data_IF_901159993991
#
_entry.id   IF_901159993991
#
_cell.length_a   1.000
_cell.length_b   1.000
_cell.length_c   1.000
_cell.angle_alpha   90.00
_cell.angle_beta   90.00
_cell.angle_gamma   90.00
#
_symmetry.space_group_name_H-M   'P 1'
#
loop_
_entity.id
_entity.type
_entity.pdbx_description
1 polymer ?
#
# COMPACT_ATOMS: atom_id res chain seq x y z
N UNK A 1 0.02 -27.16 6.97
CA UNK A 1 1.29 -25.52 7.36
C UNK A 1 0.03 -24.80 8.23
N UNK A 2 1.16 -23.75 9.14
CA UNK A 2 -0.46 -22.91 9.60
C UNK A 2 0.84 -21.42 10.01
N UNK A 3 -0.25 -20.56 9.19
CA UNK A 3 0.21 -19.56 9.22
C UNK A 3 -0.82 -18.39 9.79
N UNK A 4 -0.29 -17.32 10.52
CA UNK A 4 -1.24 -16.40 11.44
C UNK A 4 -2.27 -16.89 12.01
N UNK A 5 -2.04 -18.24 12.67
CA UNK A 5 -2.93 -18.79 13.40
C UNK A 5 -4.10 -19.27 12.86
N UNK A 6 -3.62 -19.69 11.04
CA UNK A 6 -4.72 -20.64 10.36
C UNK A 6 -3.94 -21.49 9.39
N UNK A 7 -4.82 -22.43 9.60
CA UNK A 7 -4.06 -23.52 8.63
C UNK A 7 -4.18 -23.77 7.15
N UNK A 8 -3.50 -24.07 6.76
CA UNK A 8 -3.82 -24.47 5.10
C UNK A 8 -3.29 -25.85 4.64
N UNK A 9 -4.23 -26.46 3.75
CA UNK A 9 -3.71 -27.46 3.08
C UNK A 9 -2.82 -26.71 1.78
N UNK A 10 -1.64 -27.27 1.48
CA UNK A 10 -0.60 -26.60 0.66
C UNK A 10 -0.35 -27.92 -0.51
N UNK A 11 -0.34 -27.80 -1.60
CA UNK A 11 0.18 -28.98 -2.78
C UNK A 11 1.20 -28.43 -3.34
N UNK A 12 2.22 -28.91 -3.56
CA UNK A 12 3.61 -28.50 -4.04
C UNK A 12 3.43 -29.53 -5.82
N UNK A 13 4.08 -28.80 -6.85
CA UNK A 13 3.77 -29.83 -8.07
C UNK A 13 5.15 -28.71 -8.57
N UNK A 14 6.16 -29.30 -9.55
CA UNK A 14 6.94 -29.23 -10.16
C UNK A 14 7.42 -29.34 -11.44
N UNK A 15 7.47 -28.94 -12.01
CA UNK A 15 7.58 -29.06 -13.69
C UNK A 15 7.89 -27.35 -14.55
N UNK A 16 6.98 -27.89 -15.68
CA UNK A 16 6.64 -26.94 -16.81
C UNK A 16 5.95 -26.27 -16.98
N UNK A 17 4.84 -25.57 -16.15
CA UNK A 17 3.20 -24.99 -15.67
C UNK A 17 3.18 -23.98 -17.33
N UNK A 18 2.34 -23.85 -18.03
CA UNK A 18 2.44 -22.78 -19.10
C UNK A 18 3.67 -22.30 -20.09
N UNK A 19 4.46 -23.36 -20.11
CA UNK A 19 5.85 -23.01 -20.95
C UNK A 19 7.10 -22.57 -20.52
N UNK A 20 6.61 -22.05 -18.54
CA UNK A 20 7.66 -22.05 -17.82
C UNK A 20 8.66 -23.08 -17.78
N UNK A 21 9.89 -23.20 -18.05
CA UNK A 21 10.66 -24.44 -17.69
C UNK A 21 11.13 -24.16 -15.99
N UNK A 22 11.31 -25.74 -15.50
CA UNK A 22 11.86 -25.64 -14.65
C UNK A 22 10.59 -24.80 -13.30
N UNK A 23 9.75 -25.05 -13.20
CA UNK A 23 9.27 -24.30 -12.09
C UNK A 23 8.24 -25.06 -10.85
N UNK A 24 7.98 -24.19 -10.06
CA UNK A 24 7.17 -24.95 -8.31
C UNK A 24 6.00 -24.59 -8.74
N UNK A 25 4.95 -24.76 -8.54
CA UNK A 25 3.66 -24.18 -8.62
C UNK A 25 3.61 -24.69 -6.99
N UNK A 26 3.18 -23.86 -6.09
CA UNK A 26 1.63 -24.24 -4.94
C UNK A 26 0.70 -24.06 -5.06
N UNK A 27 -0.28 -24.64 -4.73
CA UNK A 27 -1.24 -24.67 -4.45
C UNK A 27 -2.26 -24.32 -3.41
N UNK A 28 -2.71 -23.81 -2.75
CA UNK A 28 -3.03 -23.60 -1.42
C UNK A 28 -4.30 -22.82 -1.12
N UNK A 29 -4.89 -24.06 0.09
CA UNK A 29 -6.60 -23.31 0.57
C UNK A 29 -6.10 -23.38 2.02
N UNK A 30 -6.97 -22.64 2.27
CA UNK A 30 -7.48 -22.51 3.79
C UNK A 30 -8.17 -24.01 4.26
N UNK A 31 -7.95 -24.31 5.44
CA UNK A 31 -8.69 -25.50 5.97
C UNK A 31 -10.15 -25.39 6.28
N UNK A 32 -10.24 -24.09 6.42
CA UNK A 32 -12.29 -23.73 7.08
C UNK A 32 -12.69 -23.77 5.77
N UNK A 33 -11.94 -23.10 4.42
CA UNK A 33 -12.19 -23.05 3.16
C UNK A 33 -12.08 -23.76 2.14
N UNK A 34 -11.70 -25.07 2.59
CA UNK A 34 -11.27 -26.36 1.56
C UNK A 34 -12.74 -26.59 0.56
N UNK A 35 -12.25 -25.99 -1.41
CA UNK A 35 -12.88 -26.69 -2.11
C UNK A 35 -13.83 -25.67 -2.22
N UNK A 36 -14.00 -24.04 -1.67
CA UNK A 36 -14.31 -23.06 -2.28
C UNK A 36 -13.47 -22.67 -2.74
N UNK A 37 -13.86 -22.16 -4.52
CA UNK A 37 -13.13 -21.47 -5.61
C UNK A 37 -12.31 -20.10 -5.57
N UNK A 38 -13.10 -19.46 -4.44
CA UNK A 38 -12.73 -18.13 -4.16
C UNK A 38 -11.51 -18.27 -3.54
N UNK A 39 -11.42 -19.00 -2.37
CA UNK A 39 -10.03 -19.58 -1.39
C UNK A 39 -9.10 -20.07 -2.17
N UNK A 40 -8.77 -20.48 -2.94
CA UNK A 40 -8.05 -21.11 -3.97
C UNK A 40 -6.73 -19.81 -3.87
N UNK A 41 -5.48 -20.20 -3.56
CA UNK A 41 -4.07 -19.38 -3.89
C UNK A 41 -3.39 -20.16 -4.40
N UNK A 42 -2.56 -19.54 -5.98
CA UNK A 42 -1.95 -20.02 -6.52
C UNK A 42 -0.27 -19.23 -6.63
N UNK A 43 0.75 -20.31 -6.66
CA UNK A 43 2.07 -19.30 -6.67
C UNK A 43 3.25 -20.14 -7.32
N UNK A 44 3.77 -19.26 -8.06
CA UNK A 44 4.57 -19.96 -8.76
C UNK A 44 6.11 -19.55 -8.30
N UNK A 45 7.13 -20.05 -8.32
CA UNK A 45 8.37 -19.88 -8.32
C UNK A 45 9.10 -20.73 -9.58
N UNK A 46 10.36 -19.68 -10.17
CA UNK A 46 11.34 -20.52 -11.21
C UNK A 46 12.07 -20.60 -10.37
N UNK A 47 12.45 -20.70 -9.34
CA UNK A 47 13.81 -21.20 -7.86
C UNK A 47 13.39 -22.55 -7.44
N UNK A 48 13.65 -23.32 -7.84
CA UNK A 48 13.08 -24.93 -7.71
C UNK A 48 13.63 -25.22 -6.49
N UNK A 49 14.93 -24.58 -6.06
CA UNK A 49 15.96 -24.88 -4.74
C UNK A 49 15.03 -24.12 -3.69
N UNK A 50 14.17 -23.74 -3.73
CA UNK A 50 13.17 -22.80 -2.61
C UNK A 50 12.41 -23.88 -1.79
N UNK A 51 12.10 -23.96 -0.82
CA UNK A 51 10.97 -24.59 -0.11
C UNK A 51 9.56 -24.01 0.00
N UNK A 52 9.07 -25.09 -0.03
CA UNK A 52 7.40 -24.41 0.23
C UNK A 52 6.98 -23.63 0.99
N UNK A 53 7.92 -22.91 1.93
CA UNK A 53 8.27 -22.10 3.03
C UNK A 53 8.55 -20.93 2.67
N UNK A 54 9.96 -21.35 2.01
CA UNK A 54 10.24 -19.79 1.83
C UNK A 54 9.85 -19.33 0.35
N UNK A 55 8.96 -19.68 -0.62
CA UNK A 55 8.08 -19.18 -1.42
C UNK A 55 7.06 -18.84 -0.61
N UNK A 56 6.64 -19.19 0.14
CA UNK A 56 5.13 -18.81 1.00
C UNK A 56 5.80 -17.11 1.89
N UNK A 57 6.51 -17.85 2.11
CA UNK A 57 7.33 -16.64 2.91
C UNK A 57 7.78 -15.39 2.38
N UNK A 58 8.52 -15.26 1.06
CA UNK A 58 8.20 -14.16 -0.04
C UNK A 58 7.54 -13.70 -0.39
N UNK A 59 6.53 -14.49 -0.53
CA UNK A 59 5.19 -13.86 -1.19
C UNK A 59 4.50 -13.30 -0.37
N UNK A 60 4.36 -13.55 0.92
CA UNK A 60 3.67 -12.86 2.33
C UNK A 60 4.41 -11.33 2.23
N UNK A 61 6.02 -11.61 1.97
CA UNK A 61 6.85 -10.35 1.80
C UNK A 61 6.38 -9.64 1.05
N UNK A 62 6.22 -10.00 -0.45
CA UNK A 62 5.12 -8.67 -1.78
C UNK A 62 4.30 -8.16 -1.26
N UNK A 63 3.18 -8.73 -0.48
CA UNK A 63 2.07 -8.08 0.19
C UNK A 63 1.95 -6.80 0.10
N UNK A 64 2.68 -6.49 1.51
CA UNK A 64 3.03 -4.89 1.54
C UNK A 64 2.98 -4.08 0.45
N UNK A 65 3.62 -4.57 -0.93
CA UNK A 65 3.72 -3.45 -1.93
C UNK A 65 2.27 -3.44 -2.96
N UNK A 66 1.85 -4.42 -2.85
CA UNK A 66 0.31 -4.10 -3.43
C UNK A 66 -0.78 -3.08 -2.51
N UNK A 67 -0.58 -4.02 -0.98
CA UNK A 67 -1.16 -2.42 0.02
C UNK A 67 -1.06 -0.99 -0.06
N UNK A 68 0.72 -0.58 -0.65
CA UNK A 68 1.34 0.61 -0.83
C UNK A 68 0.25 1.14 -1.92
N UNK A 69 0.56 0.60 -2.67
CA UNK A 69 -0.04 0.95 -4.23
C UNK A 69 -1.28 0.97 -4.21
N UNK A 70 -2.56 0.14 -3.66
CA UNK A 70 -3.47 0.33 -3.47
C UNK A 70 -3.79 1.69 -2.77
N UNK A 71 -3.01 1.91 -1.14
CA UNK A 71 -3.17 3.13 -0.69
C UNK A 71 -3.28 4.62 -1.35
N UNK A 72 -1.88 4.20 -2.21
CA UNK A 72 -1.79 5.56 -2.35
C UNK A 72 -2.43 5.78 -3.93
N UNK A 73 -3.43 4.80 -4.86
CA UNK A 73 -4.32 5.02 -5.66
C UNK A 73 -5.33 5.88 -4.94
N UNK A 74 -6.09 5.23 -3.67
CA UNK A 74 -7.15 5.48 -2.98
C UNK A 74 -7.20 6.84 -2.49
N UNK A 75 -5.96 6.83 -1.64
CA UNK A 75 -5.68 8.44 -0.43
C UNK A 75 -5.05 9.51 -1.18
N UNK A 76 -3.95 8.98 -2.04
CA UNK A 76 -2.49 10.35 -2.66
C UNK A 76 -2.48 10.17 -3.98
N UNK A 77 -3.47 10.34 -4.74
CA UNK A 77 -4.27 10.30 -6.08
C UNK A 77 -3.20 9.56 -7.14
N UNK A 78 -2.66 8.57 -6.53
CA UNK A 78 -0.75 8.20 -6.97
C UNK A 78 -1.21 7.59 -8.73
N UNK A 79 -2.24 7.97 -9.33
CA UNK A 79 -2.70 7.84 -10.89
C UNK A 79 -3.64 8.77 -11.17
N UNK A 80 -4.08 10.08 -10.51
CA UNK A 80 -4.64 11.11 -11.28
C UNK A 80 -3.45 12.02 -11.62
N UNK A 81 -2.30 12.13 -11.35
CA UNK A 81 -1.32 13.11 -11.84
C UNK A 81 -1.53 13.27 -13.83
N UNK A 82 -1.16 14.43 -13.86
CA UNK A 82 -1.05 15.05 -15.20
C UNK A 82 0.24 15.04 -15.53
N UNK A 83 1.27 14.81 -14.65
CA UNK A 83 2.86 15.05 -15.27
C UNK A 83 3.82 14.55 -16.41
N UNK A 84 4.03 15.26 -17.77
CA UNK A 84 4.42 14.52 -18.87
C UNK A 84 6.24 14.46 -18.14
N UNK A 85 6.69 15.08 -17.73
CA UNK A 85 8.34 14.86 -18.17
C UNK A 85 8.88 13.71 -16.97
N UNK A 86 9.39 12.60 -17.18
CA UNK A 86 10.26 11.52 -16.18
C UNK A 86 10.76 12.25 -14.85
N UNK A 87 11.50 13.48 -14.98
CA UNK A 87 12.41 14.03 -14.11
C UNK A 87 10.41 14.52 -12.90
N UNK A 88 9.79 14.78 -13.63
CA UNK A 88 8.51 15.25 -12.43
C UNK A 88 7.66 13.77 -12.20
N UNK A 89 7.59 12.96 -12.84
CA UNK A 89 6.77 11.64 -12.21
C UNK A 89 7.75 11.25 -10.94
N UNK A 90 8.86 10.96 -11.32
CA UNK A 90 9.91 10.42 -10.57
C UNK A 90 9.94 11.18 -8.85
N UNK A 91 9.71 12.52 -9.06
CA UNK A 91 10.05 13.45 -7.93
C UNK A 91 8.44 13.71 -7.14
N UNK A 92 7.20 13.24 -7.84
CA UNK A 92 5.62 13.17 -7.37
C UNK A 92 5.47 11.80 -6.80
N UNK A 93 6.17 10.70 -7.63
CA UNK A 93 6.55 9.40 -6.75
C UNK A 93 7.14 9.15 -5.44
N UNK A 94 8.46 10.06 -5.72
CA UNK A 94 9.01 10.37 -4.08
C UNK A 94 8.37 11.27 -3.01
N UNK A 95 7.67 11.89 -3.58
CA UNK A 95 6.53 12.77 -2.45
C UNK A 95 5.74 12.04 -1.89
N UNK A 96 4.90 11.35 -2.46
CA UNK A 96 3.76 10.35 -2.49
C UNK A 96 4.52 8.95 -1.65
N UNK A 97 5.77 8.77 -1.72
CA UNK A 97 6.49 8.05 -0.96
C UNK A 97 6.65 7.99 0.70
N UNK A 98 6.89 9.68 0.27
CA UNK A 98 7.58 10.00 1.52
C UNK A 98 6.44 10.23 2.48
N UNK A 99 4.97 10.98 1.61
CA UNK A 99 3.61 11.20 2.61
C UNK A 99 3.25 9.84 2.99
N UNK A 100 3.14 8.47 2.36
CA UNK A 100 2.78 7.36 2.92
C UNK A 100 3.73 6.70 4.09
N UNK A 101 4.82 7.05 4.12
CA UNK A 101 5.76 6.98 5.23
C UNK A 101 5.39 7.65 6.20
N UNK A 102 5.36 8.89 6.18
CA UNK A 102 4.55 9.42 7.50
C UNK A 102 3.45 9.52 8.12
N UNK A 103 2.27 9.05 7.07
CA UNK A 103 1.59 8.56 7.28
C UNK A 103 1.54 6.81 8.53
N UNK A 104 2.35 6.13 8.12
CA UNK A 104 2.68 4.81 8.97
C UNK A 104 3.17 5.20 9.86
N UNK A 105 3.90 6.08 10.56
CA UNK A 105 5.20 6.12 11.26
C UNK A 105 4.76 7.41 12.44
N UNK A 106 3.72 8.11 12.05
CA UNK A 106 2.93 9.36 12.68
C UNK A 106 4.50 9.74 13.24
N UNK A 107 4.24 10.48 14.51
CA UNK A 107 4.48 11.31 15.24
C UNK A 107 6.07 10.50 16.16
N UNK A 108 5.04 9.88 16.80
CA UNK A 108 6.12 8.71 17.61
C UNK A 108 6.18 7.40 17.77
N UNK A 109 4.74 6.75 16.79
CA UNK A 109 4.85 5.33 17.06
C UNK A 109 4.38 5.15 15.80
N UNK A 110 4.62 3.93 15.49
CA UNK A 110 3.57 3.00 14.18
C UNK A 110 2.96 3.24 14.36
N UNK A 111 1.85 3.87 13.35
CA UNK A 111 0.40 3.33 13.13
C UNK A 111 0.02 2.91 11.59
N UNK A 112 -0.90 2.43 11.72
CA UNK A 112 -1.85 2.14 10.53
C UNK A 112 -2.07 3.39 9.51
N UNK A 113 -1.32 2.79 7.99
CA UNK A 113 -1.79 4.18 7.15
C UNK A 113 -3.24 4.83 7.26
N UNK A 114 -3.81 4.36 7.26
CA UNK A 114 -5.36 4.82 7.78
C UNK A 114 -5.55 5.78 8.90
N UNK A 115 -5.11 5.42 10.12
CA UNK A 115 -4.99 6.10 10.98
C UNK A 115 -4.36 7.41 11.30
N UNK A 116 -3.01 7.29 10.59
CA UNK A 116 -2.09 8.46 10.46
C UNK A 116 -2.57 9.17 9.42
N UNK A 117 -2.81 8.30 7.91
CA UNK A 117 -3.36 9.43 7.06
C UNK A 117 -4.71 10.54 8.05
N UNK A 118 -5.83 9.94 8.72
CA UNK A 118 -6.75 10.84 8.74
C UNK A 118 -6.03 11.22 10.31
N UNK A 119 -5.01 11.52 10.98
CA UNK A 119 -4.25 12.13 11.59
C UNK A 119 -3.96 13.63 11.17
N UNK A 120 -3.12 13.44 9.98
CA UNK A 120 -2.40 14.24 9.33
C UNK A 120 -3.53 15.15 8.73
N UNK A 121 -4.30 14.73 8.08
CA UNK A 121 -5.28 15.02 7.70
C UNK A 121 -6.24 15.97 8.38
N UNK A 122 -6.67 15.60 9.74
CA UNK A 122 -7.40 16.33 10.77
C UNK A 122 -6.38 17.74 11.44
N UNK A 123 -4.95 17.61 11.15
CA UNK A 123 -4.25 18.28 11.70
C UNK A 123 -4.35 19.56 10.46
N UNK A 124 -3.83 19.02 9.11
CA UNK A 124 -3.62 20.09 7.98
C UNK A 124 -4.97 21.02 7.93
N UNK A 125 -6.41 20.42 8.59
CA UNK A 125 -7.71 21.07 8.54
C UNK A 125 -7.52 22.32 9.44
N UNK A 126 -7.06 21.69 10.52
CA UNK A 126 -6.88 22.95 11.88
C UNK A 126 -6.21 24.14 11.35
N UNK A 127 -4.77 23.54 11.10
CA UNK A 127 -3.89 24.50 10.02
C UNK A 127 -4.62 25.34 9.62
N UNK A 128 -5.18 24.96 8.98
CA UNK A 128 -6.05 26.09 7.49
C UNK A 128 -6.93 26.88 8.16
N UNK A 129 -7.88 26.17 9.40
CA UNK A 129 -8.33 26.89 9.91
C UNK A 129 -8.26 28.17 10.78
N UNK A 130 -7.05 28.05 11.89
CA UNK A 130 -6.13 28.66 12.50
C UNK A 130 -5.48 30.18 11.55
N UNK A 131 -5.04 29.79 10.55
CA UNK A 131 -4.68 30.46 8.87
C UNK A 131 -5.62 31.47 8.86
N UNK A 132 -6.84 30.88 8.57
CA UNK A 132 -7.97 32.01 8.24
C UNK A 132 -8.05 32.23 8.91
N UNK A 133 -8.58 32.41 10.36
CA UNK A 133 -8.72 33.06 11.45
C UNK A 133 -7.55 34.07 12.12
N UNK A 134 -6.38 33.72 11.96
CA UNK A 134 -5.72 35.12 12.34
C UNK A 134 -5.34 35.90 10.95
N UNK A 135 -5.55 35.72 9.97
CA UNK A 135 -5.71 36.49 8.46
C UNK A 135 -7.08 37.27 9.30
N UNK A 136 -8.10 36.99 9.27
CA UNK A 136 -9.30 37.98 9.72
C UNK A 136 -8.82 38.91 11.16
N UNK A 137 -8.35 37.54 12.30
CA UNK A 137 -7.97 38.72 13.23
C UNK A 137 -7.11 40.28 12.82
N UNK A 138 -5.99 39.53 11.91
CA UNK A 138 -4.59 40.96 11.27
C UNK A 138 -5.67 42.13 10.13
N UNK A 139 -7.44 41.60 9.64
CA UNK A 139 -8.04 42.24 9.21
C UNK A 139 -7.37 42.49 7.73
N UNK A 140 -6.98 41.11 7.52
CA UNK A 140 -6.42 41.07 5.93
C UNK A 140 -7.99 40.53 5.22
N UNK A 141 -7.71 41.63 3.75
CA UNK A 141 -9.36 41.44 2.84
C UNK A 141 -9.83 39.85 2.43
N UNK A 142 -10.90 39.25 2.39
CA UNK A 142 -11.47 37.88 1.80
C UNK A 142 -10.37 37.65 0.89
N UNK A 143 -10.38 38.60 -0.27
CA UNK A 143 -9.84 37.81 -1.67
C UNK A 143 -8.39 37.61 -1.79
N UNK A 144 -7.62 38.67 -0.81
CA UNK A 144 -6.30 38.41 -0.21
C UNK A 144 -5.98 36.54 0.31
N UNK A 145 -7.04 36.13 1.60
CA UNK A 145 -7.00 35.34 2.21
C UNK A 145 -7.32 33.65 1.12
N UNK A 146 -8.52 34.06 -0.06
CA UNK A 146 -8.68 32.97 -0.95
C UNK A 146 -7.69 32.72 -1.67
N UNK A 147 -6.56 33.90 -1.69
CA UNK A 147 -5.45 33.81 -2.81
C UNK A 147 -4.35 32.72 -2.27
N UNK A 148 -4.08 33.20 -0.68
CA UNK A 148 -3.36 32.18 -0.62
C UNK A 148 -3.75 31.01 0.26
N UNK A 149 -4.87 30.83 0.03
CA UNK A 149 -5.66 29.22 0.89
C UNK A 149 -5.86 28.43 -0.64
N UNK A 150 -6.13 29.13 -1.72
CA UNK A 150 -6.26 28.45 -3.27
C UNK A 150 -5.22 27.85 -3.76
#
# INVERSE_FOLDING_TARGET
>A
MTAHSRSYYVYRYEGNPGGIENAVVLISYPKDAFRVPKALRAFISTDVSLSTWEILDRYVERWPVEVFFRQAKDRLAFDRYQIRSSKGIRRYWLLMSLAHLLACTGCDETMSFEDGYAYIYSRIQEERIRFVYQCGARHIGFEQVIALVA
#
